data_IF_080538915911
#
_entry.id   IF_080538915911
#
_cell.length_a   1.000
_cell.length_b   1.000
_cell.length_c   1.000
_cell.angle_alpha   90.00
_cell.angle_beta   90.00
_cell.angle_gamma   90.00
#
_symmetry.space_group_name_H-M   'P 1'
#
loop_
_entity.id
_entity.type
_entity.pdbx_description
1 polymer ?
#
# COMPACT_ATOMS: atom_id res chain seq x y z
N UNK A 1 -6.63 -12.03 -11.19
CA UNK A 1 -5.53 -13.10 -10.71
C UNK A 1 -5.81 -14.60 -11.46
N UNK A 2 -4.75 -14.63 -11.96
CA UNK A 2 -4.89 -16.53 -12.51
C UNK A 2 -3.97 -16.86 -11.95
N UNK A 3 -4.78 -17.77 -11.21
CA UNK A 3 -3.77 -18.65 -10.19
C UNK A 3 -4.70 -18.97 -9.64
N UNK A 4 -4.31 -20.29 -8.07
CA UNK A 4 -5.07 -20.93 -6.96
C UNK A 4 -5.30 -19.48 -5.83
N UNK A 5 -6.56 -19.30 -5.60
CA UNK A 5 -6.63 -18.26 -4.68
C UNK A 5 -6.12 -18.27 -3.38
N UNK A 6 -5.62 -17.30 -3.40
CA UNK A 6 -4.70 -16.59 -2.41
C UNK A 6 -4.82 -16.77 -0.72
N UNK A 7 -5.13 -17.98 -0.32
CA UNK A 7 -6.07 -17.99 0.80
C UNK A 7 -5.69 -18.60 2.15
N UNK A 8 -6.18 -17.90 3.27
CA UNK A 8 -5.32 -18.37 4.37
C UNK A 8 -6.48 -18.02 5.75
N UNK A 9 -6.17 -18.87 7.00
CA UNK A 9 -6.85 -18.73 8.27
C UNK A 9 -6.21 -17.79 9.13
N UNK A 10 -7.40 -16.80 9.20
CA UNK A 10 -7.04 -15.56 10.28
C UNK A 10 -8.00 -16.08 11.68
N UNK A 11 -7.69 -15.41 12.60
CA UNK A 11 -9.06 -15.03 13.50
C UNK A 11 -9.40 -13.75 13.66
N UNK A 12 -11.13 -13.74 13.38
CA UNK A 12 -11.41 -12.10 13.77
C UNK A 12 -12.04 -12.44 15.29
N UNK A 13 -12.54 -11.53 15.77
CA UNK A 13 -12.37 -11.60 17.04
C UNK A 13 -12.16 -12.85 18.37
N UNK A 14 -11.02 -13.52 17.95
CA UNK A 14 -10.74 -15.25 18.55
C UNK A 14 -12.00 -16.22 17.69
N UNK A 15 -12.44 -15.78 16.95
CA UNK A 15 -13.40 -17.04 15.74
C UNK A 15 -12.52 -16.85 14.65
N UNK A 16 -11.98 -18.08 14.45
CA UNK A 16 -10.97 -18.75 13.26
C UNK A 16 -11.91 -18.92 11.80
N UNK A 17 -11.52 -17.82 11.02
CA UNK A 17 -11.90 -17.97 9.53
C UNK A 17 -11.11 -18.02 8.41
N UNK A 18 -11.91 -18.30 7.13
CA UNK A 18 -10.68 -18.10 5.94
C UNK A 18 -10.80 -17.15 5.37
N UNK A 19 -9.89 -16.40 5.26
CA UNK A 19 -9.62 -15.27 4.39
C UNK A 19 -8.71 -15.20 3.05
N UNK A 20 -9.26 -14.36 2.23
CA UNK A 20 -8.64 -14.23 0.94
C UNK A 20 -7.55 -12.61 1.33
N UNK A 21 -6.60 -13.22 0.76
CA UNK A 21 -5.42 -12.47 1.20
C UNK A 21 -4.93 -11.41 -0.41
N UNK A 22 -5.59 -10.09 0.00
CA UNK A 22 -5.93 -9.57 -1.87
C UNK A 22 -5.04 -8.62 -1.83
N UNK A 23 -4.15 -8.43 -2.33
CA UNK A 23 -3.63 -7.02 -2.50
C UNK A 23 -3.98 -6.17 -3.59
N UNK A 24 -4.78 -6.44 -4.23
CA UNK A 24 -5.75 -5.66 -5.18
C UNK A 24 -6.97 -4.92 -4.66
N UNK A 25 -7.28 -5.41 -3.34
CA UNK A 25 -8.38 -4.39 -2.20
C UNK A 25 -7.75 -3.57 -1.39
N UNK A 26 -7.82 -2.26 -1.17
CA UNK A 26 -7.26 -1.44 -0.32
C UNK A 26 -7.84 -1.55 1.22
N UNK A 27 -8.95 -1.82 0.77
CA UNK A 27 -9.80 -2.53 2.53
C UNK A 27 -10.31 -3.90 2.50
N UNK A 28 -10.12 -3.99 3.87
CA UNK A 28 -10.29 -5.76 4.19
C UNK A 28 -12.04 -5.36 4.25
N UNK A 29 -12.48 -6.54 4.36
CA UNK A 29 -13.92 -6.69 4.24
C UNK A 29 -14.10 -8.11 4.96
N UNK A 30 -15.49 -8.21 5.08
CA UNK A 30 -16.07 -9.01 6.24
C UNK A 30 -17.31 -9.29 5.79
N UNK A 31 -18.15 -10.83 5.65
CA UNK A 31 -19.20 -10.71 5.22
C UNK A 31 -20.46 -10.98 5.92
N UNK A 32 -21.63 -10.43 6.01
CA UNK A 32 -22.71 -10.25 6.38
C UNK A 32 -22.68 -11.62 7.78
N UNK A 33 -22.42 -12.91 6.56
CA UNK A 33 -22.77 -14.15 7.16
C UNK A 33 -22.04 -14.29 8.28
N UNK A 34 -20.74 -13.42 8.03
CA UNK A 34 -19.57 -14.19 9.56
C UNK A 34 -20.18 -12.95 10.52
N UNK A 35 -20.35 -11.72 10.39
CA UNK A 35 -20.94 -11.08 10.95
C UNK A 35 -21.60 -11.54 12.10
N UNK A 36 -22.32 -12.29 11.47
CA UNK A 36 -23.71 -12.54 12.56
C UNK A 36 -22.92 -14.10 13.50
N UNK A 37 -22.00 -14.47 13.21
CA UNK A 37 -21.47 -15.58 13.85
C UNK A 37 -20.46 -15.57 14.97
N UNK A 38 -19.84 -13.52 15.00
CA UNK A 38 -19.04 -12.97 16.24
C UNK A 38 -19.74 -12.98 17.63
N UNK A 39 -19.38 -13.20 18.58
CA UNK A 39 -19.84 -13.30 19.95
C UNK A 39 -18.52 -12.88 20.75
N UNK A 40 -19.40 -11.89 21.09
CA UNK A 40 -20.36 -10.57 20.79
C UNK A 40 -20.35 -9.89 19.46
N UNK A 41 -21.54 -9.73 18.55
CA UNK A 41 -21.65 -9.35 17.31
C UNK A 41 -21.14 -7.76 17.99
N UNK A 42 -20.00 -7.27 17.37
CA UNK A 42 -19.82 -5.72 16.97
C UNK A 42 -20.82 -5.13 16.87
N UNK A 43 -20.47 -3.92 16.49
CA UNK A 43 -21.16 -2.68 16.59
C UNK A 43 -20.96 -2.05 15.40
N UNK A 44 -22.42 -2.20 14.10
CA UNK A 44 -22.45 -1.91 12.88
C UNK A 44 -21.98 -0.22 12.97
N UNK A 45 -20.77 0.26 12.08
CA UNK A 45 -21.21 1.85 11.77
C UNK A 45 -21.20 2.28 10.63
N UNK A 46 -22.03 3.97 10.45
CA UNK A 46 -22.01 3.93 8.74
C UNK A 46 -20.47 4.98 8.92
N UNK A 47 -20.53 5.03 7.36
CA UNK A 47 -19.15 5.59 7.16
C UNK A 47 -19.84 7.16 6.53
N UNK A 48 -21.28 7.80 6.75
CA UNK A 48 -21.52 8.77 6.21
C UNK A 48 -20.51 9.98 6.83
N UNK A 49 -20.63 10.38 7.95
CA UNK A 49 -19.55 10.83 8.58
C UNK A 49 -17.93 11.35 7.99
N UNK A 50 -17.65 10.33 6.88
CA UNK A 50 -15.83 10.50 6.42
C UNK A 50 -15.65 10.82 4.93
N UNK A 51 -17.35 11.20 4.40
CA UNK A 51 -17.83 11.44 3.01
C UNK A 51 -16.47 10.56 2.16
N UNK A 52 -16.19 9.51 2.14
CA UNK A 52 -15.32 8.36 1.89
C UNK A 52 -16.90 7.55 0.78
N UNK A 53 -16.41 7.48 -0.57
CA UNK A 53 -17.24 6.82 -1.73
C UNK A 53 -16.12 5.31 -1.79
N UNK A 54 -16.78 3.96 -1.39
CA UNK A 54 -15.90 2.76 -2.07
C UNK A 54 -16.70 2.86 -3.12
N UNK A 55 -15.36 2.39 -4.14
CA UNK A 55 -15.63 1.55 -5.09
C UNK A 55 -15.08 0.41 -5.72
N UNK A 56 -15.47 -0.35 -6.55
CA UNK A 56 -14.72 -1.61 -7.09
C UNK A 56 -14.02 -1.27 -8.27
N UNK A 57 -13.05 -1.97 -8.62
CA UNK A 57 -12.06 -1.68 -9.83
C UNK A 57 -12.59 -1.77 -11.54
N UNK A 58 -14.09 -1.90 -11.21
CA UNK A 58 -14.82 -2.02 -12.08
C UNK A 58 -15.71 -0.45 -12.24
N UNK A 59 -15.00 0.55 -11.51
CA UNK A 59 -15.77 1.92 -11.37
C UNK A 59 -17.21 2.25 -10.97
N UNK A 60 -17.93 0.60 -10.52
CA UNK A 60 -19.55 0.50 -9.68
C UNK A 60 -18.88 0.84 -8.15
N UNK A 61 -20.21 1.32 -7.58
CA UNK A 61 -20.01 1.53 -6.34
C UNK A 61 -20.05 -0.16 -5.15
N UNK A 62 -19.19 -0.17 -4.82
CA UNK A 62 -19.25 -1.68 -3.90
C UNK A 62 -21.22 -1.42 -2.74
N UNK A 63 -21.70 -2.15 -3.10
CA UNK A 63 -22.42 -2.24 -1.97
C UNK A 63 -22.07 -2.59 -0.67
N UNK A 64 -22.27 -1.77 0.81
CA UNK A 64 -21.79 -2.37 1.73
C UNK A 64 -22.97 -1.91 2.61
N UNK A 65 -23.05 -2.38 4.33
CA UNK A 65 -24.13 -2.38 5.15
C UNK A 65 -23.32 -1.02 5.96
N UNK A 66 -22.05 -1.25 6.41
CA UNK A 66 -21.14 -0.34 6.66
C UNK A 66 -20.13 -0.73 7.06
N UNK A 67 -19.09 -0.27 8.28
CA UNK A 67 -17.88 -1.46 8.59
C UNK A 67 -18.08 -1.25 10.22
N UNK A 68 -17.28 -2.49 10.75
CA UNK A 68 -17.10 -2.68 12.50
C UNK A 68 -15.16 -2.31 12.70
N UNK A 69 -15.46 -2.55 13.95
CA UNK A 69 -14.11 -2.31 14.50
C UNK A 69 -13.72 -3.62 14.97
N UNK A 70 -12.98 -4.41 14.41
CA UNK A 70 -12.55 -6.03 14.98
C UNK A 70 -11.22 -6.58 15.22
N UNK A 71 -10.98 -7.20 16.28
CA UNK A 71 -9.75 -7.71 16.32
C UNK A 71 -9.38 -8.62 15.34
N UNK A 72 -8.14 -8.95 14.63
CA UNK A 72 -7.99 -9.05 13.96
C UNK A 72 -6.73 -10.11 14.19
N UNK A 73 -6.37 -11.58 14.64
CA UNK A 73 -4.95 -11.94 14.62
C UNK A 73 -4.40 -13.23 13.69
N UNK A 74 -3.50 -13.22 13.51
CA UNK A 74 -2.75 -14.15 12.71
C UNK A 74 -1.54 -14.87 13.81
N UNK A 75 -1.10 -16.72 13.33
CA UNK A 75 -0.51 -17.01 14.15
C UNK A 75 1.03 -16.83 14.04
N UNK A 76 1.43 -16.17 13.09
CA UNK A 76 2.77 -15.36 12.60
C UNK A 76 3.48 -14.74 13.37
N UNK A 77 2.19 -13.28 13.87
CA UNK A 77 2.36 -12.80 14.93
C UNK A 77 1.38 -12.20 16.14
N UNK A 78 2.56 -12.42 16.94
CA UNK A 78 1.82 -12.68 18.31
C UNK A 78 0.23 -11.53 18.98
N UNK A 79 0.92 -10.37 18.50
CA UNK A 79 -0.23 -9.18 18.59
C UNK A 79 -1.72 -9.01 17.84
N UNK A 80 -2.67 -8.70 18.41
CA UNK A 80 -3.93 -8.21 18.14
C UNK A 80 -4.15 -6.91 17.22
N UNK A 81 -4.56 -6.61 16.16
CA UNK A 81 -4.88 -5.32 15.88
C UNK A 81 -6.40 -5.33 15.33
N UNK A 82 -6.78 -4.34 16.54
CA UNK A 82 -8.13 -3.44 16.11
C UNK A 82 -8.39 -2.55 15.17
N UNK A 83 -8.80 -3.28 14.31
CA UNK A 83 -8.74 -2.49 12.48
C UNK A 83 -10.59 -2.54 12.19
N UNK A 84 -10.54 -1.73 11.17
CA UNK A 84 -12.24 -1.46 10.44
C UNK A 84 -12.36 -2.07 9.40
N UNK A 85 -13.21 -3.33 9.14
CA UNK A 85 -13.88 -4.30 8.35
C UNK A 85 -14.69 -3.53 8.01
N UNK A 86 -15.11 -3.85 6.09
CA UNK A 86 -16.29 -2.78 5.84
C UNK A 86 -17.35 -4.43 5.60
N UNK A 87 -18.50 -4.46 6.10
CA UNK A 87 -19.76 -5.30 5.97
C UNK A 87 -20.18 -5.31 4.81
N UNK A 88 -20.16 -6.13 3.85
CA UNK A 88 -20.50 -6.32 2.92
C UNK A 88 -21.52 -7.74 2.28
N UNK A 89 -22.74 -7.59 1.87
CA UNK A 89 -23.20 -8.19 1.77
C UNK A 89 -22.75 -10.05 1.29
N UNK A 90 -24.02 -11.13 2.13
CA UNK A 90 -23.46 -12.20 1.14
C UNK A 90 -23.34 -12.86 0.07
N UNK A 91 -22.53 -13.29 -0.56
CA UNK A 91 -22.41 -13.61 -2.02
C UNK A 91 -21.96 -15.51 -1.97
N UNK A 92 -21.90 -16.19 -2.86
CA UNK A 92 -21.76 -17.25 -2.99
C UNK A 92 -20.69 -17.80 -3.23
N UNK A 93 -19.75 -16.81 -3.13
CA UNK A 93 -18.14 -16.79 -3.20
C UNK A 93 -17.91 -16.29 -1.62
N UNK A 94 -18.41 -15.42 -0.51
CA UNK A 94 -18.25 -14.94 0.78
C UNK A 94 -18.47 -16.35 1.46
N UNK A 95 -19.35 -16.75 1.16
CA UNK A 95 -19.98 -18.29 2.06
C UNK A 95 -18.97 -19.30 2.45
N UNK A 96 -17.86 -19.17 1.72
CA UNK A 96 -16.51 -19.73 1.62
C UNK A 96 -15.45 -19.17 2.14
N UNK A 97 -15.37 -18.26 1.54
CA UNK A 97 -14.34 -17.09 2.58
C UNK A 97 -14.49 -15.91 2.76
N UNK A 98 -15.44 -15.78 4.27
CA UNK A 98 -15.54 -14.97 5.07
C UNK A 98 -15.48 -13.22 4.95
N UNK A 99 -14.09 -13.42 4.60
CA UNK A 99 -12.91 -11.88 4.83
C UNK A 99 -12.34 -12.06 3.44
N UNK A 100 -12.34 -10.62 3.42
CA UNK A 100 -11.13 -10.68 1.99
C UNK A 100 -10.04 -9.69 2.90
N UNK A 101 -8.70 -9.97 3.16
CA UNK A 101 -7.41 -8.84 3.80
C UNK A 101 -7.16 -7.79 2.63
N UNK A 102 -7.34 -6.55 2.88
CA UNK A 102 -6.47 -5.66 1.65
C UNK A 102 -5.74 -5.21 2.21
N UNK A 103 -4.70 -4.58 1.49
CA UNK A 103 -3.36 -3.76 1.86
C UNK A 103 -3.62 -2.95 3.52
N UNK A 104 -4.66 -2.12 3.55
CA UNK A 104 -4.87 -1.26 5.15
C UNK A 104 -3.99 -2.53 6.19
N UNK A 105 -4.79 -4.17 5.66
CA UNK A 105 -4.11 -4.74 6.68
C UNK A 105 -2.48 -6.00 6.51
N UNK A 106 -2.53 -5.88 5.31
CA UNK A 106 -1.52 -6.89 4.53
C UNK A 106 -0.31 -5.50 4.99
N UNK A 107 0.06 -4.13 4.90
CA UNK A 107 0.53 -3.76 5.23
C UNK A 107 1.21 -3.86 6.96
N UNK A 108 0.17 -2.90 7.31
CA UNK A 108 0.17 -3.76 9.17
C UNK A 108 1.24 -4.88 9.79
N UNK A 109 0.59 -5.85 9.12
CA UNK A 109 0.61 -7.23 9.41
C UNK A 109 2.90 -7.26 8.88
N UNK A 110 3.05 -6.95 7.71
CA UNK A 110 4.36 -7.07 7.10
C UNK A 110 5.68 -6.25 7.94
N UNK A 111 5.00 -5.23 8.52
CA UNK A 111 5.93 -4.34 9.24
C UNK A 111 6.17 -4.81 10.71
N UNK A 112 4.71 -5.41 11.32
CA UNK A 112 4.76 -6.07 12.39
C UNK A 112 5.88 -7.38 12.00
N UNK A 113 5.63 -8.11 11.32
CA UNK A 113 6.32 -9.44 11.18
C UNK A 113 8.25 -9.44 10.59
N UNK A 114 8.19 -8.32 10.32
CA UNK A 114 9.67 -7.38 10.12
C UNK A 114 10.54 -7.70 11.23
N UNK A 115 9.46 -6.87 12.81
CA UNK A 115 9.99 -6.48 14.15
C UNK A 115 10.40 -8.08 14.77
N UNK A 116 9.06 -9.22 14.70
CA UNK A 116 8.84 -10.26 15.42
C UNK A 116 10.37 -11.30 14.56
N UNK A 117 10.66 -11.28 13.55
CA UNK A 117 11.77 -11.98 13.12
C UNK A 117 13.36 -11.60 13.42
N UNK A 118 12.98 -10.35 14.42
CA UNK A 118 14.78 -10.59 15.35
C UNK A 118 14.95 -10.62 16.55
N UNK A 119 13.68 -11.28 17.29
CA UNK A 119 13.57 -11.35 18.34
C UNK A 119 13.04 -12.51 18.85
N UNK A 120 11.99 -13.40 18.15
CA UNK A 120 11.55 -14.91 18.40
C UNK A 120 11.26 -16.06 17.30
N UNK A 121 11.56 -17.26 17.54
CA UNK A 121 11.34 -18.70 16.89
C UNK A 121 9.74 -18.61 16.29
N UNK A 122 9.14 -17.35 15.99
CA UNK A 122 7.85 -17.76 15.37
C UNK A 122 7.77 -18.05 13.80
N UNK A 123 6.96 -19.16 13.88
CA UNK A 123 6.77 -20.16 12.79
C UNK A 123 6.91 -19.22 11.38
N UNK A 124 7.70 -20.06 10.23
CA UNK A 124 7.43 -19.68 9.16
C UNK A 124 6.31 -19.15 8.62
N UNK A 125 6.36 -17.76 8.23
CA UNK A 125 5.37 -16.91 7.92
C UNK A 125 4.66 -17.78 6.80
N UNK A 126 3.47 -18.20 6.42
CA UNK A 126 2.75 -18.76 5.25
C UNK A 126 3.19 -18.32 4.11
N UNK A 127 2.75 -19.22 3.14
CA UNK A 127 3.32 -18.67 2.07
C UNK A 127 2.36 -17.56 1.53
N UNK A 128 1.23 -17.79 1.73
CA UNK A 128 0.11 -16.74 1.03
C UNK A 128 0.49 -15.19 1.66
N UNK A 129 0.94 -15.33 3.00
CA UNK A 129 1.37 -14.03 3.27
C UNK A 129 2.53 -13.29 3.01
N UNK A 130 3.36 -14.08 2.65
CA UNK A 130 4.43 -13.86 1.81
C UNK A 130 4.60 -13.91 0.47
N UNK A 131 3.55 -14.04 -0.21
CA UNK A 131 3.72 -13.86 -1.71
C UNK A 131 2.64 -12.07 -1.77
N UNK A 132 2.03 -11.82 -0.70
CA UNK A 132 1.40 -10.89 -0.66
C UNK A 132 2.24 -9.76 -0.19
N UNK A 133 3.29 -10.13 1.03
CA UNK A 133 3.93 -9.10 1.78
C UNK A 133 4.79 -8.78 0.25
N UNK A 134 5.72 -9.83 -0.32
CA UNK A 134 6.72 -9.50 -1.87
C UNK A 134 5.81 -8.74 -2.71
N UNK A 135 4.28 -8.57 -2.91
CA UNK A 135 3.73 -8.20 -4.11
C UNK A 135 3.24 -6.72 -3.63
N UNK A 136 3.23 -6.08 -2.30
CA UNK A 136 2.91 -4.96 -1.98
C UNK A 136 4.46 -4.45 -1.56
N UNK A 137 5.38 -4.88 -1.64
CA UNK A 137 6.79 -4.33 -1.32
C UNK A 137 6.98 -3.08 -2.50
N UNK A 138 7.20 -1.99 -2.28
CA UNK A 138 7.69 -0.85 -2.85
C UNK A 138 8.86 -1.10 -2.54
N UNK A 139 9.53 -2.42 -4.11
CA UNK A 139 11.17 -1.91 -4.39
C UNK A 139 11.23 -0.89 -5.33
N UNK A 140 11.93 0.17 -5.15
CA UNK A 140 12.80 1.47 -5.90
C UNK A 140 13.90 -0.05 -6.69
N UNK A 141 13.09 0.57 -7.97
CA UNK A 141 14.39 -0.21 -9.58
C UNK A 141 14.81 0.58 -9.48
N UNK A 142 15.27 1.78 -9.01
CA UNK A 142 16.34 2.68 -9.38
C UNK A 142 15.74 3.96 -8.99
N UNK A 143 17.10 4.76 -9.09
CA UNK A 143 16.99 6.19 -8.61
C UNK A 143 17.32 7.43 -9.54
N UNK A 144 16.71 8.63 -9.11
CA UNK A 144 16.52 9.92 -9.98
C UNK A 144 17.44 11.08 -9.13
N UNK A 145 18.13 11.22 -10.35
CA UNK A 145 19.16 12.31 -9.69
C UNK A 145 19.22 13.48 -10.86
N UNK A 146 19.10 14.62 -9.80
CA UNK A 146 19.15 16.35 -10.41
C UNK A 146 20.09 16.26 -11.87
N UNK A 147 19.29 16.56 -13.21
CA UNK A 147 20.49 16.88 -13.96
C UNK A 147 20.79 18.29 -14.06
N UNK A 148 20.65 19.25 -13.70
CA UNK A 148 21.27 20.50 -13.58
C UNK A 148 22.68 20.74 -13.10
N UNK A 149 22.74 21.69 -14.19
CA UNK A 149 24.58 22.27 -14.07
C UNK A 149 24.62 23.23 -12.71
N UNK A 150 24.18 23.59 -12.95
CA UNK A 150 23.87 24.90 -11.67
C UNK A 150 22.80 24.63 -10.20
N UNK A 151 22.91 24.92 -9.05
CA UNK A 151 22.19 24.79 -7.82
C UNK A 151 20.43 25.70 -8.15
N UNK A 152 19.87 25.03 -8.40
CA UNK A 152 18.38 25.49 -8.76
C UNK A 152 17.17 25.93 -7.80
N UNK A 153 16.87 27.16 -7.50
CA UNK A 153 16.57 27.89 -6.29
C UNK A 153 14.76 27.34 -6.08
N UNK A 154 13.96 26.94 -5.19
CA UNK A 154 12.73 26.78 -5.08
C UNK A 154 12.22 28.06 -4.04
N UNK A 155 10.95 28.21 -4.64
CA UNK A 155 10.56 29.57 -3.57
C UNK A 155 10.15 28.74 -2.65
N UNK A 156 9.73 29.86 -1.87
CA UNK A 156 9.11 28.84 -0.30
C UNK A 156 7.24 28.68 -0.95
N UNK A 157 6.75 27.49 -0.58
CA UNK A 157 5.20 27.25 -0.95
C UNK A 157 5.14 27.36 -2.43
N UNK A 158 5.90 26.49 -3.17
CA UNK A 158 5.97 26.75 -4.57
C UNK A 158 6.15 25.05 -5.26
N UNK A 159 5.60 25.03 -6.34
CA UNK A 159 5.86 23.52 -7.48
C UNK A 159 6.78 24.01 -8.14
N UNK A 160 7.80 23.15 -8.64
CA UNK A 160 8.76 23.17 -9.59
C UNK A 160 9.00 21.94 -10.16
N UNK A 161 9.05 22.07 -11.58
CA UNK A 161 9.49 20.68 -12.43
C UNK A 161 11.14 20.77 -12.40
N UNK A 162 12.04 19.30 -12.03
CA UNK A 162 13.11 19.47 -12.15
C UNK A 162 13.44 17.96 -13.13
N UNK A 163 14.29 18.18 -13.98
CA UNK A 163 14.65 17.41 -14.82
C UNK A 163 15.61 16.51 -14.04
N UNK A 164 15.14 15.28 -13.95
CA UNK A 164 16.09 14.10 -13.01
C UNK A 164 16.72 13.13 -14.53
N UNK A 165 17.89 12.29 -14.21
CA UNK A 165 18.16 11.41 -15.08
C UNK A 165 17.78 10.04 -14.05
N UNK A 166 16.69 9.30 -14.44
CA UNK A 166 16.51 7.70 -13.86
C UNK A 166 17.76 6.81 -14.41
N UNK A 167 18.19 6.07 -13.62
CA UNK A 167 19.11 4.82 -14.25
C UNK A 167 18.42 3.54 -13.61
N UNK A 168 18.18 3.11 -14.61
CA UNK A 168 16.87 1.96 -14.58
C UNK A 168 18.33 0.70 -14.66
N UNK A 169 18.23 -0.28 -14.09
CA UNK A 169 18.83 -1.88 -13.97
C UNK A 169 17.96 -2.95 -15.17
N UNK A 170 16.62 -2.63 -15.28
CA UNK A 170 16.22 -3.17 -16.60
C UNK A 170 16.30 -2.59 -17.92
N UNK A 171 16.51 -3.67 -18.70
CA UNK A 171 16.79 -2.95 -20.00
C UNK A 171 15.70 -2.90 -20.81
N UNK A 172 14.49 -3.65 -20.24
CA UNK A 172 13.16 -2.68 -21.22
C UNK A 172 12.70 -1.93 -20.78
N UNK A 173 11.32 -1.20 -21.52
CA UNK A 173 10.58 -0.20 -21.17
C UNK A 173 9.78 -0.31 -20.06
N UNK A 174 9.68 0.30 -18.77
CA UNK A 174 8.85 0.03 -17.99
C UNK A 174 8.16 1.31 -17.16
N UNK A 175 6.85 1.34 -16.77
CA UNK A 175 6.03 2.34 -16.78
C UNK A 175 6.43 2.51 -15.11
N UNK A 176 6.77 3.25 -14.45
CA UNK A 176 7.56 3.63 -13.08
C UNK A 176 6.46 4.64 -12.13
N UNK A 177 6.26 4.51 -10.92
CA UNK A 177 5.79 5.45 -10.41
C UNK A 177 7.20 6.53 -9.54
N UNK A 178 7.61 7.50 -10.02
CA UNK A 178 8.29 8.54 -8.96
C UNK A 178 7.90 9.05 -6.95
N UNK A 179 8.63 8.51 -6.97
CA UNK A 179 7.70 8.52 -5.10
C UNK A 179 8.66 9.14 -4.13
N UNK A 180 8.88 9.79 -3.10
CA UNK A 180 9.71 9.49 -2.34
C UNK A 180 9.86 8.44 -1.21
N UNK A 181 10.53 7.41 -1.89
CA UNK A 181 10.85 6.43 -1.00
C UNK A 181 11.86 7.00 0.65
N UNK A 182 12.60 7.96 0.41
CA UNK A 182 13.26 8.36 1.55
C UNK A 182 12.84 9.57 2.12
N UNK A 183 13.11 10.03 3.40
CA UNK A 183 12.87 11.16 4.43
C UNK A 183 13.92 12.37 4.03
N UNK A 184 15.21 11.57 2.29
CA UNK A 184 15.96 12.26 2.76
C UNK A 184 15.87 14.31 2.19
N UNK A 185 15.15 14.17 2.08
CA UNK A 185 14.33 15.85 2.13
C UNK A 185 13.07 16.09 2.70
N UNK A 186 13.32 15.76 3.76
CA UNK A 186 11.93 16.29 4.53
C UNK A 186 11.33 17.52 4.65
N UNK A 187 12.26 18.91 3.95
CA UNK A 187 11.51 19.56 4.02
C UNK A 187 10.26 19.84 2.26
N UNK A 188 10.70 18.41 1.57
CA UNK A 188 9.88 18.80 0.22
C UNK A 188 9.17 17.63 -0.19
N UNK A 189 7.92 17.98 -0.91
CA UNK A 189 7.61 16.50 -1.25
C UNK A 189 7.26 16.47 -2.91
N UNK A 190 8.57 15.26 -3.13
CA UNK A 190 7.72 14.76 -4.69
C UNK A 190 6.50 14.30 -4.29
N UNK A 191 6.28 15.28 -6.02
CA UNK A 191 4.54 15.12 -6.21
C UNK A 191 4.75 13.44 -7.13
N UNK A 192 3.82 12.89 -6.38
CA UNK A 192 3.88 11.05 -7.40
C UNK A 192 3.21 11.13 -8.67
N UNK A 193 4.22 10.58 -9.43
CA UNK A 193 4.18 10.66 -11.24
C UNK A 193 4.38 9.43 -12.25
N UNK A 194 3.67 9.01 -12.59
CA UNK A 194 3.37 7.95 -13.65
C UNK A 194 4.20 8.23 -14.89
N UNK A 195 5.48 7.81 -15.18
CA UNK A 195 6.58 7.70 -16.29
C UNK A 195 7.23 6.91 -16.64
N UNK A 196 7.47 7.12 -18.03
CA UNK A 196 7.80 5.98 -19.04
C UNK A 196 9.63 5.67 -18.62
N UNK A 197 10.58 4.72 -18.29
CA UNK A 197 11.37 4.73 -18.38
C UNK A 197 11.95 3.56 -19.49
N UNK A 198 12.79 4.31 -20.43
CA UNK A 198 13.45 3.11 -21.71
C UNK A 198 14.88 3.34 -21.65
N UNK A 199 15.07 2.08 -21.62
CA UNK A 199 17.19 1.61 -21.52
C UNK A 199 17.68 1.93 -20.26
N UNK A 200 18.63 1.64 -20.09
CA UNK A 200 19.47 1.75 -18.88
C UNK A 200 19.41 3.22 -18.19
N UNK A 201 19.36 4.10 -19.16
CA UNK A 201 19.02 5.97 -18.41
C UNK A 201 18.45 6.46 -19.29
N UNK A 202 17.00 7.58 -18.52
CA UNK A 202 16.37 7.98 -19.28
C UNK A 202 16.47 9.22 -18.11
N UNK A 203 15.62 10.39 -18.57
CA UNK A 203 15.66 11.73 -18.43
C UNK A 203 13.61 11.77 -18.46
N UNK A 204 13.65 12.06 -16.79
CA UNK A 204 12.43 12.05 -16.40
C UNK A 204 12.09 13.10 -15.77
N UNK A 205 10.68 14.16 -15.75
CA UNK A 205 10.59 15.07 -14.93
C UNK A 205 9.76 14.91 -13.83
N UNK A 206 10.80 15.48 -12.67
CA UNK A 206 10.23 15.09 -11.33
C UNK A 206 9.73 16.45 -10.99
N UNK A 207 8.93 16.59 -10.32
CA UNK A 207 7.90 17.70 -9.36
C UNK A 207 7.73 17.55 -8.61
N UNK A 208 8.47 18.46 -7.64
CA UNK A 208 9.30 18.96 -6.44
C UNK A 208 8.64 19.81 -5.68
N UNK A 209 7.43 20.19 -4.84
CA UNK A 209 6.71 21.25 -3.89
C UNK A 209 7.81 21.51 -2.66
N UNK A 210 8.19 22.72 -2.44
CA UNK A 210 8.82 23.07 -1.06
C UNK A 210 7.83 23.69 -0.08
N UNK A 211 7.65 22.52 0.87
CA UNK A 211 6.80 22.88 1.86
C UNK A 211 6.96 24.06 2.82
N UNK A 212 7.78 24.85 2.64
CA UNK A 212 8.74 25.39 3.64
C UNK A 212 8.10 26.45 3.25
N UNK A 213 8.46 27.80 4.52
CA UNK A 213 8.48 28.98 4.51
C UNK A 213 9.64 29.92 3.89
N UNK A 214 10.65 28.92 3.40
CA UNK A 214 12.05 29.27 3.23
C UNK A 214 12.24 29.10 1.39
N UNK A 215 13.29 29.93 0.57
CA UNK A 215 13.27 29.15 -0.42
C UNK A 215 14.64 27.69 -0.55
N UNK A 216 14.52 27.29 -0.83
CA UNK A 216 15.76 25.52 -0.70
C UNK A 216 16.27 26.12 -2.11
N UNK A 217 17.30 25.10 -2.23
CA UNK A 217 18.68 25.15 -3.04
C UNK A 217 18.61 23.65 -3.38
N UNK A 218 18.20 23.16 -4.82
CA UNK A 218 18.45 21.33 -5.46
C UNK A 218 20.16 22.17 -5.81
N UNK A 219 20.96 21.25 -5.68
CA UNK A 219 22.22 20.82 -5.78
C UNK A 219 22.59 20.18 -7.60
N UNK A 220 23.26 20.49 -8.08
CA UNK A 220 23.84 19.26 -9.10
C UNK A 220 23.97 18.32 -8.44
N UNK A 221 23.44 17.02 -8.89
CA UNK A 221 23.36 15.46 -8.65
C UNK A 221 22.81 15.46 -7.67
N UNK A 222 21.60 16.04 -6.94
CA UNK A 222 21.15 15.73 -5.81
C UNK A 222 20.10 14.36 -6.49
N UNK A 223 20.01 13.81 -4.95
CA UNK A 223 19.03 12.90 -5.05
C UNK A 223 17.85 13.24 -5.14
N UNK A 224 16.51 13.16 -6.16
CA UNK A 224 15.44 13.87 -6.10
C UNK A 224 14.43 12.82 -5.69
N UNK A 225 14.55 11.49 -6.08
CA UNK A 225 13.71 10.81 -5.90
C UNK A 225 13.74 9.30 -6.42
N UNK A 226 13.14 8.05 -5.66
CA UNK A 226 13.45 6.69 -6.36
C UNK A 226 12.47 6.63 -7.15
N UNK A 227 12.18 5.40 -7.89
CA UNK A 227 10.93 4.79 -8.78
C UNK A 227 10.82 3.39 -8.77
N UNK A 228 9.38 3.29 -8.36
CA UNK A 228 8.69 1.92 -8.08
C UNK A 228 8.03 1.44 -9.34
N UNK A 229 7.84 0.42 -9.98
CA UNK A 229 7.54 -0.32 -11.08
C UNK A 229 5.80 -0.27 -11.09
N UNK A 230 5.30 0.49 -11.76
CA UNK A 230 3.51 -0.18 -11.48
C UNK A 230 3.45 -1.99 -12.31
N UNK A 231 3.15 -2.70 -11.66
CA UNK A 231 2.92 -3.92 -11.51
C UNK A 231 1.30 -3.61 -12.12
N UNK A 232 0.80 -3.47 -13.15
CA UNK A 232 -0.52 -3.85 -13.57
C UNK A 232 -1.15 -4.66 -13.75
#
# INVERSE_FOLDING_TARGET
>A
MIGLANESFIYINNTKCKALIDTGSMISTISEGMLNELTPPPELKSLDDFSLSISVAGGTTLPYLGYIEASIKVDFVEQDFMIPLLVVSLTDYNKNVPVIIGTNVIRLLDSCSMVGRQQTNIDKIPREWDIAFNSIKDEAIGQVYSTNKNPIKIKPLSVLNVSGLARSKTPEACTVVTESLSDDLSDVSVCPRVVNVKGSTCRVPVRIFNMTAKAMVIKPKTHLVEYTVIVL
#
